data_IF_881261060065
#
_entry.id   IF_881261060065
#
_cell.length_a   1.000
_cell.length_b   1.000
_cell.length_c   1.000
_cell.angle_alpha   90.00
_cell.angle_beta   90.00
_cell.angle_gamma   90.00
#
_symmetry.space_group_name_H-M   'P 1'
#
loop_
_entity.id
_entity.type
_entity.pdbx_description
1 polymer ?
#
# COMPACT_ATOMS: atom_id res chain seq x y z
N UNK A 1 4.65 -14.11 -30.33
CA UNK A 1 4.60 -14.82 -28.87
C UNK A 1 4.81 -13.23 -28.15
N UNK A 2 5.69 -12.58 -27.00
CA UNK A 2 6.02 -11.71 -26.84
C UNK A 2 5.41 -10.46 -27.55
N UNK A 3 5.45 -10.12 -28.68
CA UNK A 3 4.94 -9.10 -29.04
C UNK A 3 3.41 -9.15 -28.96
N UNK A 4 2.95 -10.45 -29.36
CA UNK A 4 1.73 -10.23 -29.08
C UNK A 4 0.93 -10.09 -28.08
N UNK A 5 1.62 -10.68 -27.04
CA UNK A 5 1.35 -10.46 -25.67
C UNK A 5 1.11 -9.56 -25.20
N UNK A 6 2.06 -8.00 -26.07
CA UNK A 6 1.98 -6.77 -25.65
C UNK A 6 1.29 -5.78 -26.36
N UNK A 7 0.72 -6.31 -27.64
CA UNK A 7 -0.04 -6.18 -28.33
C UNK A 7 -1.47 -5.92 -27.57
N UNK A 8 -1.72 -7.44 -26.97
CA UNK A 8 -3.28 -7.74 -26.13
C UNK A 8 -3.14 -6.90 -25.19
N UNK A 9 -1.60 -6.70 -24.32
CA UNK A 9 -1.87 -5.75 -22.89
C UNK A 9 -2.37 -4.65 -23.53
N UNK A 10 -1.46 -3.81 -24.47
CA UNK A 10 -1.85 -2.60 -24.48
C UNK A 10 -3.44 -2.55 -25.49
N UNK A 11 -3.47 -3.47 -25.83
CA UNK A 11 -5.04 -3.24 -26.29
C UNK A 11 -6.00 -2.97 -25.78
N UNK A 12 -5.96 -4.25 -24.84
CA UNK A 12 -6.85 -4.04 -23.25
C UNK A 12 -6.87 -2.68 -22.20
N UNK A 13 -5.72 -2.34 -21.79
CA UNK A 13 -5.95 -1.16 -21.00
C UNK A 13 -6.11 -0.03 -21.69
N UNK A 14 -5.50 0.06 -22.77
CA UNK A 14 -5.49 1.84 -23.36
C UNK A 14 -6.82 1.95 -24.12
N UNK A 15 -7.36 0.81 -24.95
CA UNK A 15 -8.32 0.89 -25.43
C UNK A 15 -10.07 0.12 -25.28
N UNK A 16 -10.05 -0.96 -24.56
CA UNK A 16 -11.09 -2.27 -24.53
C UNK A 16 -11.89 -1.37 -22.94
N UNK A 17 -10.70 -0.93 -21.87
CA UNK A 17 -10.91 -0.20 -20.93
C UNK A 17 -11.69 1.33 -20.77
N UNK A 18 -11.34 1.86 -21.86
CA UNK A 18 -11.70 3.05 -21.92
C UNK A 18 -13.25 3.13 -22.90
N UNK A 19 -13.60 2.20 -23.90
CA UNK A 19 -14.91 2.18 -24.18
C UNK A 19 -15.38 1.26 -24.42
N UNK A 20 -15.89 0.32 -23.59
CA UNK A 20 -16.75 -0.69 -22.85
C UNK A 20 -17.38 0.16 -21.88
N UNK A 21 -18.38 -0.18 -21.78
CA UNK A 21 -19.36 0.54 -20.56
C UNK A 21 -19.22 -0.66 -19.55
N UNK A 22 -18.59 -0.27 -18.29
CA UNK A 22 -18.49 0.59 -17.59
C UNK A 22 -17.23 1.06 -17.74
N UNK A 23 -16.90 2.83 -17.93
CA UNK A 23 -15.42 3.11 -17.82
C UNK A 23 -14.90 3.17 -16.71
N UNK A 24 -13.84 2.16 -16.65
CA UNK A 24 -12.91 2.31 -15.36
C UNK A 24 -11.29 2.56 -15.12
N UNK A 25 -11.21 2.72 -14.04
CA UNK A 25 -9.95 3.10 -13.59
C UNK A 25 -9.11 1.58 -13.44
N UNK A 26 -8.10 1.79 -13.60
CA UNK A 26 -6.67 1.03 -13.22
C UNK A 26 -5.42 1.73 -12.52
N UNK A 27 -5.83 1.46 -11.15
CA UNK A 27 -4.84 1.82 -10.26
C UNK A 27 -3.51 0.92 -9.66
N UNK A 28 -2.29 1.27 -9.92
CA UNK A 28 -1.25 0.61 -9.38
C UNK A 28 -1.10 1.01 -8.00
N UNK A 29 -1.25 0.40 -7.05
CA UNK A 29 -0.45 0.59 -5.62
C UNK A 29 0.96 0.08 -6.13
N UNK A 30 1.69 1.46 -5.16
CA UNK A 30 3.25 1.25 -5.62
C UNK A 30 3.97 0.82 -4.29
N UNK A 31 4.93 1.18 -3.95
CA UNK A 31 6.36 0.31 -3.36
C UNK A 31 5.84 1.22 -2.12
N UNK A 32 5.67 0.06 -1.25
CA UNK A 32 6.56 0.92 0.46
C UNK A 32 4.86 1.48 0.88
N UNK A 33 3.63 1.35 -0.03
CA UNK A 33 1.94 1.23 0.16
C UNK A 33 1.66 0.49 1.13
N UNK A 34 1.07 0.83 2.08
CA UNK A 34 0.11 -0.39 3.36
C UNK A 34 -0.67 -0.93 2.68
N UNK A 35 -0.68 -2.46 2.95
CA UNK A 35 -1.44 -2.88 2.10
C UNK A 35 -3.21 -2.95 2.87
N UNK A 36 -3.68 -2.84 1.81
CA UNK A 36 -5.42 -3.20 1.81
C UNK A 36 -6.09 -3.75 1.47
N UNK A 37 -6.58 -4.94 2.25
CA UNK A 37 -7.44 -6.30 1.73
C UNK A 37 -8.59 -6.19 1.13
N UNK A 38 -9.39 -4.88 1.66
CA UNK A 38 -10.24 -4.65 0.81
C UNK A 38 -10.23 -4.28 -0.85
N UNK A 39 -9.07 -3.74 -1.41
CA UNK A 39 -8.97 -3.89 -2.97
C UNK A 39 -7.39 -4.62 -3.33
N UNK A 40 -6.71 -4.86 -2.38
CA UNK A 40 -5.33 -6.07 -2.68
C UNK A 40 -5.72 -7.28 -2.24
N UNK A 41 -5.13 -8.25 -3.17
CA UNK A 41 -5.21 -9.69 -2.72
C UNK A 41 -3.52 -9.89 -2.83
N UNK A 42 -3.29 -10.96 -2.37
CA UNK A 42 -1.96 -11.51 -2.11
C UNK A 42 -1.32 -12.89 -1.06
N UNK A 43 -0.65 -13.00 -0.94
CA UNK A 43 -0.43 -14.13 -0.32
C UNK A 43 0.48 -13.77 1.48
N UNK A 44 -0.88 -13.52 2.06
CA UNK A 44 -0.23 -13.01 3.79
C UNK A 44 -1.16 -13.83 4.33
N UNK A 45 -0.78 -13.73 5.52
CA UNK A 45 -1.96 -14.49 6.72
C UNK A 45 -2.50 -13.05 7.37
N UNK A 46 -3.89 -13.38 7.73
CA UNK A 46 -4.43 -12.22 8.53
C UNK A 46 -3.63 -11.87 9.53
N UNK A 47 -2.94 -12.22 10.58
CA UNK A 47 -2.72 -12.19 11.13
C UNK A 47 -1.30 -11.25 11.39
N UNK A 48 -0.32 -11.36 10.17
CA UNK A 48 0.79 -10.74 9.37
C UNK A 48 1.12 -9.66 9.12
N UNK A 49 -0.61 -9.31 8.50
CA UNK A 49 -0.69 -8.05 7.20
C UNK A 49 -0.16 -6.54 7.92
N UNK A 50 -0.12 -5.98 8.82
CA UNK A 50 0.03 -4.92 9.67
C UNK A 50 1.52 -4.44 9.63
N UNK A 51 2.62 -5.51 9.60
CA UNK A 51 4.07 -5.83 9.42
C UNK A 51 4.52 -6.07 8.07
N UNK A 52 3.44 -5.93 6.97
CA UNK A 52 3.35 -6.19 5.67
C UNK A 52 3.64 -5.17 4.77
N UNK A 53 4.43 -4.18 3.73
CA UNK A 53 4.20 -3.47 2.71
C UNK A 53 3.69 -4.08 1.44
N UNK A 54 3.43 -2.87 0.19
CA UNK A 54 3.60 -3.61 -1.15
C UNK A 54 5.07 -3.52 -1.07
N UNK A 55 5.66 -4.65 -2.17
CA UNK A 55 6.76 -4.66 -3.01
C UNK A 55 6.97 -4.22 -4.14
N UNK A 56 5.37 -5.50 -4.96
CA UNK A 56 5.44 -4.91 -6.19
C UNK A 56 4.19 -5.43 -6.72
N UNK A 57 3.42 -4.50 -7.32
CA UNK A 57 1.94 -4.54 -7.84
C UNK A 57 2.25 -5.89 -9.34
N UNK A 58 1.88 -6.31 -9.15
CA UNK A 58 1.62 -7.42 -10.61
C UNK A 58 0.53 -7.36 -11.26
N UNK A 59 -0.09 -7.02 -11.07
CA UNK A 59 -2.02 -6.42 -11.37
C UNK A 59 -2.57 -5.33 -10.71
N UNK A 60 -3.05 -4.39 -12.06
CA UNK A 60 -3.50 -3.24 -11.19
C UNK A 60 -4.86 -3.62 -10.79
N UNK A 61 -5.36 -2.39 -9.52
CA UNK A 61 -6.55 -2.69 -8.82
C UNK A 61 -7.33 -1.91 -10.27
N UNK A 62 -8.39 -2.41 -10.70
CA UNK A 62 -9.78 -2.24 -11.75
C UNK A 62 -10.66 -2.17 -11.00
N UNK A 63 -11.47 -0.56 -10.88
CA UNK A 63 -12.70 -0.03 -10.46
C UNK A 63 -13.23 0.97 -11.05
N UNK A 64 -14.16 1.50 -10.80
CA UNK A 64 -14.90 2.49 -11.07
C UNK A 64 -15.32 3.28 -9.98
N UNK A 65 -15.54 4.71 -10.45
CA UNK A 65 -15.26 5.90 -9.07
C UNK A 65 -14.28 5.40 -7.89
N UNK A 66 -13.55 5.44 -7.87
CA UNK A 66 -12.68 4.67 -7.06
C UNK A 66 -12.61 5.49 -5.38
N UNK A 67 -12.44 6.85 -5.89
CA UNK A 67 -12.43 8.01 -4.92
C UNK A 67 -13.87 8.12 -3.69
N UNK A 68 -14.98 7.82 -4.43
CA UNK A 68 -16.34 7.76 -3.42
C UNK A 68 -16.28 6.95 -3.26
N UNK A 69 -16.11 5.81 -2.05
CA UNK A 69 -16.54 4.94 -1.40
C UNK A 69 -17.79 4.75 -1.40
N UNK A 70 -18.91 5.19 -1.83
CA UNK A 70 -20.38 5.07 -1.84
C UNK A 70 -20.68 4.36 -2.51
N UNK A 71 -20.13 4.73 -4.12
CA UNK A 71 -20.60 4.44 -5.01
C UNK A 71 -19.67 3.75 -5.86
N UNK A 72 -18.13 3.14 -5.22
CA UNK A 72 -16.41 2.73 -5.77
C UNK A 72 -17.23 1.43 -5.91
N UNK A 73 -17.19 0.61 -7.29
CA UNK A 73 -17.30 -0.89 -7.18
C UNK A 73 -15.86 -1.01 -8.02
N UNK A 74 -15.38 -1.97 -6.95
CA UNK A 74 -14.08 -2.78 -7.75
C UNK A 74 -14.65 -4.01 -8.11
N UNK A 75 -14.27 -4.03 -9.46
CA UNK A 75 -13.96 -5.53 -10.18
C UNK A 75 -12.99 -6.19 -10.54
N UNK A 76 -11.63 -5.97 -10.55
CA UNK A 76 -10.44 -7.08 -9.86
C UNK A 76 -9.67 -5.83 -9.16
N UNK A 77 -9.00 -6.89 -7.74
CA UNK A 77 -8.55 -6.34 -6.90
C UNK A 77 -7.03 -6.75 -7.53
N UNK A 78 -5.98 -5.41 -6.46
CA UNK A 78 -4.69 -5.25 -7.21
C UNK A 78 -4.14 -6.42 -6.61
N UNK A 79 -2.95 -7.24 -7.77
CA UNK A 79 -1.99 -8.54 -6.92
C UNK A 79 -0.64 -8.15 -6.49
N UNK A 80 -0.76 -8.33 -5.49
CA UNK A 80 0.67 -7.75 -4.49
C UNK A 80 1.43 -8.92 -3.82
N UNK A 81 2.77 -8.52 -4.09
CA UNK A 81 3.97 -8.78 -3.77
C UNK A 81 4.62 -8.32 -2.41
N UNK A 82 4.40 -8.82 -1.39
CA UNK A 82 4.34 -8.10 -0.27
C UNK A 82 6.30 -8.32 0.21
N UNK A 83 6.62 -6.98 1.09
CA UNK A 83 7.79 -7.55 1.72
C UNK A 83 7.61 -6.43 3.32
N UNK A 84 8.83 -7.49 3.97
CA UNK A 84 8.44 -6.55 5.42
C UNK A 84 8.51 -5.15 5.73
N UNK A 85 7.96 -4.49 6.53
CA UNK A 85 8.29 -3.41 6.67
C UNK A 85 9.51 -2.70 7.33
N UNK A 86 10.19 -2.34 6.95
CA UNK A 86 11.30 -1.65 7.45
C UNK A 86 11.12 -1.28 9.00
N UNK A 87 12.13 -1.77 9.53
CA UNK A 87 12.11 -1.80 11.01
C UNK A 87 12.32 -0.42 11.52
N UNK A 88 11.30 0.48 12.21
CA UNK A 88 11.48 1.65 12.77
C UNK A 88 12.54 1.80 13.91
N UNK A 89 13.67 2.54 13.83
CA UNK A 89 14.38 2.35 14.84
C UNK A 89 13.65 2.85 16.00
N UNK A 90 13.70 1.97 17.57
CA UNK A 90 13.41 2.38 18.59
C UNK A 90 13.15 4.00 18.72
N UNK A 91 12.11 4.42 18.75
CA UNK A 91 11.88 5.65 19.39
C UNK A 91 12.39 5.85 21.05
N UNK A 92 13.59 6.26 21.62
CA UNK A 92 14.48 6.39 22.35
C UNK A 92 13.36 7.04 23.40
N UNK A 93 12.54 6.70 24.70
CA UNK A 93 11.99 7.36 25.48
C UNK A 93 12.94 8.22 26.27
N UNK A 94 13.83 9.41 25.96
CA UNK A 94 14.77 9.65 26.42
C UNK A 94 14.17 10.79 27.64
N UNK A 95 13.40 11.05 27.72
CA UNK A 95 12.30 11.78 28.70
C UNK A 95 12.82 11.79 30.72
N UNK A 96 12.75 10.44 30.69
CA UNK A 96 13.18 10.23 32.28
C UNK A 96 14.56 10.31 32.73
N UNK A 97 15.65 10.47 32.20
CA UNK A 97 17.10 10.56 32.54
C UNK A 97 17.20 12.05 32.69
N UNK A 98 16.52 13.04 31.69
CA UNK A 98 16.39 14.56 32.19
C UNK A 98 16.23 15.34 33.43
N UNK A 99 15.05 14.32 34.25
CA UNK A 99 14.62 15.06 35.84
C UNK A 99 15.46 14.82 36.89
N UNK A 100 16.52 13.10 36.79
CA UNK A 100 16.80 12.88 37.46
C UNK A 100 18.52 14.19 38.10
N UNK A 101 18.55 14.63 36.49
CA UNK A 101 20.17 15.80 36.35
C UNK A 101 19.60 16.52 37.04
N UNK A 102 18.29 17.70 37.15
CA UNK A 102 18.07 18.47 37.67
C UNK A 102 18.02 18.78 39.27
N UNK A 103 17.55 17.94 40.27
CA UNK A 103 17.12 17.63 41.17
C UNK A 103 18.73 17.75 41.88
N UNK A 104 19.70 17.48 41.75
CA UNK A 104 21.13 17.75 42.20
C UNK A 104 21.74 19.15 41.69
N UNK A 105 21.31 19.92 41.58
CA UNK A 105 22.11 21.34 41.06
C UNK A 105 21.49 22.20 42.10
N UNK A 106 20.65 22.19 42.63
CA UNK A 106 20.14 23.46 43.69
C UNK A 106 19.86 23.03 45.09
N UNK A 107 20.77 22.10 45.47
CA UNK A 107 21.32 22.07 47.43
C UNK A 107 22.69 22.48 47.09
N UNK A 108 23.32 23.48 46.83
CA UNK A 108 24.31 23.99 47.26
C UNK A 108 24.85 25.52 46.91
N UNK A 109 24.15 26.24 47.54
CA UNK A 109 24.65 27.98 48.15
C UNK A 109 23.55 28.28 48.46
#
# INVERSE_FOLDING_TARGET
>A
MAADIVKRTVTLFWFRLRVQQPIVEYIWPKSDDIIDPSYMEGKWENDGIDNLIVDICSFPLIAQEFSNESKRQIYTKAIIFQKPKPEQPPLQDDIQDIQSAQSNICSSV
#
